data_IF_550120352045
#
_entry.id   IF_550120352045
#
_cell.length_a   1.000
_cell.length_b   1.000
_cell.length_c   1.000
_cell.angle_alpha   90.00
_cell.angle_beta   90.00
_cell.angle_gamma   90.00
#
_symmetry.space_group_name_H-M   'P 1'
#
loop_
_entity.id
_entity.type
_entity.pdbx_description
1 polymer ?
#
# COMPACT_ATOMS: atom_id res chain seq x y z
N UNK A 1 12.35 35.11 -40.39
CA UNK A 1 11.23 34.59 -39.48
C UNK A 1 12.64 33.71 -38.83
N UNK A 2 12.80 33.52 -37.43
CA UNK A 2 13.74 32.67 -36.95
C UNK A 2 12.67 31.43 -36.43
N UNK A 3 13.73 30.51 -36.56
CA UNK A 3 12.80 28.88 -36.38
C UNK A 3 12.15 29.07 -35.22
N UNK A 4 10.78 28.02 -34.83
CA UNK A 4 10.25 28.14 -33.88
C UNK A 4 11.65 26.75 -33.00
N UNK A 5 11.93 27.31 -31.61
CA UNK A 5 12.80 26.28 -30.82
C UNK A 5 11.82 25.47 -29.69
N UNK A 6 12.41 24.10 -29.46
CA UNK A 6 11.51 23.70 -28.77
C UNK A 6 12.62 22.62 -27.85
N UNK A 7 12.62 22.61 -26.50
CA UNK A 7 13.93 21.42 -25.88
C UNK A 7 13.03 21.00 -25.37
N UNK A 8 13.99 19.56 -24.91
CA UNK A 8 12.86 18.53 -23.63
C UNK A 8 14.14 18.49 -22.48
N UNK A 9 13.74 18.57 -21.44
CA UNK A 9 14.43 18.04 -20.51
C UNK A 9 13.71 16.81 -19.57
N UNK A 10 14.78 15.76 -19.15
CA UNK A 10 14.44 14.77 -18.65
C UNK A 10 15.26 14.97 -17.79
N UNK A 11 14.60 14.56 -16.15
CA UNK A 11 15.57 14.14 -15.38
C UNK A 11 14.71 13.24 -14.32
N UNK A 12 15.55 12.12 -13.56
CA UNK A 12 15.42 11.17 -12.54
C UNK A 12 14.96 12.12 -11.12
N UNK A 13 14.12 11.84 -10.58
CA UNK A 13 14.35 12.05 -9.08
C UNK A 13 13.59 11.28 -8.03
N UNK A 14 14.48 10.50 -7.42
CA UNK A 14 13.85 9.43 -6.44
C UNK A 14 13.67 8.12 -7.45
N UNK A 15 14.41 7.80 -8.69
CA UNK A 15 13.59 6.66 -9.06
C UNK A 15 12.60 7.22 -10.10
N UNK A 16 11.80 7.62 -10.25
CA UNK A 16 10.90 7.87 -10.87
C UNK A 16 11.34 9.09 -12.44
N UNK A 17 11.15 8.90 -13.36
CA UNK A 17 11.55 9.46 -14.65
C UNK A 17 10.43 10.77 -14.77
N UNK A 18 10.64 11.57 -15.04
CA UNK A 18 10.13 12.98 -15.18
C UNK A 18 10.25 13.46 -16.49
N UNK A 19 9.57 13.46 -17.86
CA UNK A 19 10.10 14.53 -18.53
C UNK A 19 8.98 15.73 -19.29
N UNK A 20 9.95 17.09 -18.93
CA UNK A 20 8.93 18.07 -19.37
C UNK A 20 9.55 18.47 -20.38
N UNK A 21 8.47 19.16 -21.81
CA UNK A 21 8.52 20.02 -23.38
C UNK A 21 8.04 20.72 -23.08
N UNK A 22 8.84 21.77 -23.77
CA UNK A 22 8.27 23.27 -23.32
C UNK A 22 8.60 23.25 -25.57
N UNK A 23 7.63 24.18 -25.63
CA UNK A 23 7.58 24.89 -27.02
C UNK A 23 7.07 26.62 -27.00
N UNK A 24 8.48 27.05 -27.94
CA UNK A 24 7.87 28.47 -27.98
C UNK A 24 7.03 28.47 -29.80
N UNK A 25 5.68 29.22 -29.72
CA UNK A 25 5.00 29.76 -30.46
C UNK A 25 5.49 30.76 -30.98
N UNK A 26 4.93 30.86 -32.38
CA UNK A 26 5.29 32.41 -33.09
C UNK A 26 4.83 33.51 -32.55
N UNK A 27 4.06 33.53 -31.41
CA UNK A 27 3.51 35.00 -30.64
C UNK A 27 4.02 34.82 -29.47
N UNK A 28 5.52 34.35 -29.01
CA UNK A 28 5.88 34.15 -28.33
C UNK A 28 5.92 33.71 -26.70
N UNK A 29 4.68 32.29 -27.08
CA UNK A 29 4.09 31.85 -26.00
C UNK A 29 5.42 30.23 -25.91
N UNK A 30 5.25 30.51 -24.52
CA UNK A 30 6.02 29.07 -23.97
C UNK A 30 4.52 28.17 -23.69
N UNK A 31 4.25 27.19 -24.42
CA UNK A 31 3.49 25.88 -23.91
C UNK A 31 4.93 25.46 -23.37
N UNK A 32 4.34 24.61 -22.10
CA UNK A 32 4.98 23.43 -21.07
C UNK A 32 4.28 22.18 -20.36
N UNK A 33 4.32 21.24 -22.02
CA UNK A 33 3.84 19.96 -21.51
C UNK A 33 4.15 19.00 -20.58
N UNK A 34 3.89 18.68 -19.12
CA UNK A 34 4.30 17.89 -18.25
C UNK A 34 3.09 16.98 -17.72
N UNK A 35 3.45 16.09 -18.23
CA UNK A 35 2.00 14.63 -17.90
C UNK A 35 1.05 15.08 -16.51
N UNK A 36 1.85 15.73 -15.36
CA UNK A 36 1.27 15.82 -14.30
C UNK A 36 0.60 17.51 -13.96
N UNK A 37 0.84 18.21 -15.09
CA UNK A 37 0.32 19.52 -15.17
C UNK A 37 -1.08 19.18 -16.62
N UNK A 38 -2.15 18.77 -15.88
CA UNK A 38 -3.30 19.37 -16.79
C UNK A 38 -3.39 20.57 -17.07
N UNK A 39 -2.82 21.40 -18.18
CA UNK A 39 -3.75 22.70 -19.21
C UNK A 39 -3.18 23.87 -17.94
N UNK A 40 -2.05 23.96 -18.02
CA UNK A 40 -1.44 25.72 -17.32
C UNK A 40 -0.79 25.92 -18.55
N UNK A 41 -1.83 26.83 -19.48
CA UNK A 41 -1.18 27.79 -19.93
C UNK A 41 -0.85 29.06 -19.14
N UNK A 42 0.46 29.01 -18.65
CA UNK A 42 0.80 30.68 -18.13
C UNK A 42 1.13 31.40 -19.62
N UNK A 43 0.77 32.39 -19.61
CA UNK A 43 1.59 33.76 -20.43
C UNK A 43 2.60 33.99 -19.75
N UNK A 44 3.88 33.89 -20.21
CA UNK A 44 4.78 34.37 -19.94
C UNK A 44 5.36 35.65 -20.30
N UNK A 45 6.03 36.74 -19.69
CA UNK A 45 6.13 38.03 -19.87
C UNK A 45 7.46 38.32 -20.94
N UNK A 46 7.65 38.95 -21.74
CA UNK A 46 8.58 38.89 -22.64
C UNK A 46 10.45 39.12 -22.33
N UNK A 47 10.10 39.17 -21.36
CA UNK A 47 11.47 39.12 -20.34
C UNK A 47 12.50 38.47 -19.66
N UNK A 48 12.08 37.39 -19.58
CA UNK A 48 12.67 36.37 -17.91
C UNK A 48 13.85 35.10 -19.17
N UNK A 49 14.82 34.48 -18.67
CA UNK A 49 15.12 33.62 -19.67
C UNK A 49 14.38 32.00 -19.32
N UNK A 50 14.20 31.69 -20.41
CA UNK A 50 13.16 30.59 -20.23
C UNK A 50 13.44 29.22 -19.58
N UNK A 51 15.33 29.03 -19.53
CA UNK A 51 15.70 28.20 -18.27
C UNK A 51 15.50 28.53 -16.91
N UNK A 52 15.66 29.87 -16.39
CA UNK A 52 15.30 29.55 -14.98
C UNK A 52 14.07 29.84 -14.40
N UNK A 53 13.01 30.39 -15.22
CA UNK A 53 11.67 29.72 -14.89
C UNK A 53 11.44 28.44 -14.88
N UNK A 54 11.85 27.86 -15.89
CA UNK A 54 11.94 26.12 -15.68
C UNK A 54 12.38 26.02 -14.36
N UNK A 55 13.40 25.77 -13.71
CA UNK A 55 14.14 25.68 -12.39
C UNK A 55 13.27 26.48 -11.23
N UNK A 56 12.58 27.26 -11.32
CA UNK A 56 11.73 28.11 -10.79
C UNK A 56 9.85 27.15 -10.19
N UNK A 57 9.93 26.84 -11.24
CA UNK A 57 8.47 26.11 -11.21
C UNK A 57 8.77 24.16 -10.94
N UNK A 58 9.84 23.71 -11.21
CA UNK A 58 10.53 23.04 -10.86
C UNK A 58 10.45 23.02 -9.09
N UNK A 59 10.89 23.86 -8.99
CA UNK A 59 11.33 23.91 -7.64
C UNK A 59 10.18 24.00 -6.35
N UNK A 60 9.21 24.98 -7.32
CA UNK A 60 8.04 25.03 -6.91
C UNK A 60 7.13 23.87 -6.46
N UNK A 61 6.91 22.98 -7.56
CA UNK A 61 6.65 21.60 -7.72
C UNK A 61 7.10 20.46 -6.72
N UNK A 62 7.94 20.76 -6.56
CA UNK A 62 9.09 19.89 -5.83
C UNK A 62 8.54 20.31 -4.12
N UNK A 63 8.90 21.07 -4.00
CA UNK A 63 8.28 22.23 -2.18
C UNK A 63 6.66 21.21 -2.01
N UNK A 64 5.71 21.81 -3.29
CA UNK A 64 4.41 21.52 -2.97
C UNK A 64 4.44 19.90 -2.88
N UNK A 65 5.29 19.16 -3.55
CA UNK A 65 4.59 18.02 -3.29
C UNK A 65 5.81 17.23 -1.87
N UNK A 66 6.62 17.93 -1.63
CA UNK A 66 7.43 17.41 0.25
C UNK A 66 5.97 18.07 1.27
N UNK A 67 5.56 19.22 0.81
CA UNK A 67 3.93 19.27 1.51
C UNK A 67 2.51 18.65 1.25
N UNK A 68 2.28 18.27 0.47
CA UNK A 68 1.88 16.99 0.23
C UNK A 68 1.71 15.76 0.86
N UNK A 69 3.18 15.10 0.79
CA UNK A 69 3.86 13.96 1.46
C UNK A 69 3.83 14.40 3.22
N UNK A 70 4.32 15.16 3.25
CA UNK A 70 3.93 16.09 4.85
C UNK A 70 2.56 16.03 5.50
N UNK A 71 1.52 16.34 4.56
CA UNK A 71 0.47 16.08 4.86
C UNK A 71 -0.42 14.68 5.55
N UNK A 72 -0.04 14.04 4.20
CA UNK A 72 -0.72 12.67 4.08
C UNK A 72 0.44 11.74 5.14
N UNK A 73 1.40 12.17 5.88
CA UNK A 73 2.30 11.92 6.92
C UNK A 73 1.74 12.42 8.36
N UNK A 74 1.25 13.32 8.16
CA UNK A 74 1.09 14.02 9.44
C UNK A 74 -0.85 13.93 9.69
N UNK A 75 -1.66 13.62 8.57
CA UNK A 75 -2.95 12.83 8.57
C UNK A 75 -2.96 11.72 9.27
N UNK A 76 -1.95 10.82 9.98
CA UNK A 76 -2.18 9.84 10.40
C UNK A 76 -2.04 8.25 9.58
N UNK A 77 -1.91 8.64 8.57
CA UNK A 77 -1.84 7.14 7.30
C UNK A 77 -0.38 6.61 8.20
N UNK A 78 -1.04 5.71 8.77
CA UNK A 78 0.44 5.08 9.79
C UNK A 78 0.02 4.87 11.17
N UNK A 79 -1.13 3.86 11.14
CA UNK A 79 -1.30 3.02 12.08
C UNK A 79 -2.35 1.84 11.21
N UNK A 80 -1.43 1.35 10.48
CA UNK A 80 -2.08 0.28 10.16
C UNK A 80 -2.21 -1.16 10.92
N UNK A 81 -2.23 -0.82 12.03
CA UNK A 81 -1.97 -2.02 13.28
C UNK A 81 -3.41 -3.02 13.06
N UNK A 82 -4.68 -2.50 12.34
CA UNK A 82 -5.70 -3.33 12.16
C UNK A 82 -5.23 -4.30 11.19
N UNK A 83 -4.37 -4.12 10.02
CA UNK A 83 -3.82 -4.79 9.09
C UNK A 83 -2.97 -5.82 9.73
N UNK A 84 -2.41 -5.25 10.42
CA UNK A 84 -1.41 -6.17 11.04
C UNK A 84 -1.90 -6.85 11.82
N UNK A 85 -2.56 -6.55 12.79
CA UNK A 85 -3.63 -7.43 13.73
C UNK A 85 -4.42 -8.16 13.37
N UNK A 86 -4.92 -8.19 12.08
CA UNK A 86 -5.39 -9.18 11.09
C UNK A 86 -5.16 -10.04 10.23
N UNK A 87 -3.68 -10.01 9.70
CA UNK A 87 -2.94 -10.20 8.98
C UNK A 87 -2.22 -11.54 10.33
N UNK A 88 -1.75 -10.85 11.36
CA UNK A 88 -1.18 -11.48 12.45
C UNK A 88 -1.99 -13.08 12.71
N UNK A 89 -3.02 -12.61 13.16
CA UNK A 89 -4.37 -13.33 13.35
C UNK A 89 -4.18 -14.28 12.59
N UNK A 90 -4.86 -14.19 10.98
CA UNK A 90 -5.13 -15.10 10.30
C UNK A 90 -4.34 -15.95 10.00
N UNK A 91 -3.13 -15.49 9.96
CA UNK A 91 -1.26 -16.10 10.17
C UNK A 91 -1.19 -17.06 11.08
N UNK A 92 -1.26 -16.70 12.23
CA UNK A 92 -1.58 -17.26 13.41
C UNK A 92 -2.02 -18.51 13.33
N UNK A 93 -3.11 -18.61 13.32
CA UNK A 93 -4.96 -19.24 13.53
C UNK A 93 -5.36 -20.43 11.86
N UNK A 94 -4.03 -19.96 11.04
CA UNK A 94 -3.91 -20.96 10.14
C UNK A 94 -2.83 -21.81 10.16
N UNK A 95 -1.58 -20.82 10.58
CA UNK A 95 -0.67 -22.42 10.82
C UNK A 95 -0.97 -23.34 11.97
N UNK A 96 -1.85 -23.03 12.93
CA UNK A 96 -2.13 -23.84 13.78
C UNK A 96 -2.80 -24.94 13.77
N UNK A 97 -3.92 -24.35 12.57
CA UNK A 97 -4.53 -25.36 11.84
C UNK A 97 -4.48 -26.12 10.94
N UNK A 98 -3.35 -25.84 10.21
CA UNK A 98 -2.87 -26.59 9.24
C UNK A 98 -1.83 -27.83 9.92
N UNK A 99 -1.52 -27.47 11.16
CA UNK A 99 0.33 -28.49 11.95
C UNK A 99 -0.97 -29.18 12.07
N UNK A 100 -1.97 -28.97 13.05
CA UNK A 100 -3.06 -29.59 13.66
C UNK A 100 -4.01 -31.00 12.92
N UNK A 101 -4.49 -30.31 11.94
CA UNK A 101 -5.28 -31.41 10.84
C UNK A 101 -4.11 -31.60 9.68
N UNK A 102 -2.69 -31.71 9.26
CA UNK A 102 -1.93 -32.41 8.75
C UNK A 102 -1.29 -34.03 9.87
N UNK A 103 -0.77 -33.08 11.37
CA UNK A 103 -0.53 -34.38 11.79
C UNK A 103 -1.97 -35.80 12.66
N UNK A 104 -3.36 -35.02 12.07
CA UNK A 104 -4.07 -35.81 12.04
C UNK A 104 -4.27 -36.38 11.04
N UNK A 105 -4.01 -36.15 9.86
CA UNK A 105 -3.84 -36.81 8.63
C UNK A 105 -2.67 -38.11 9.31
N UNK A 106 -1.46 -37.26 9.21
CA UNK A 106 -0.76 -38.64 9.74
C UNK A 106 -1.08 -40.02 10.35
N UNK A 107 -1.73 -39.65 11.69
CA UNK A 107 -2.11 -40.39 12.83
C UNK A 107 -3.02 -41.11 11.93
N UNK A 108 -3.92 -40.88 10.96
CA UNK A 108 -5.02 -41.58 10.89
C UNK A 108 -5.18 -42.17 10.11
N UNK A 109 -4.39 -41.43 8.56
CA UNK A 109 -4.29 -42.45 7.71
C UNK A 109 -2.59 -42.88 7.61
N UNK A 110 -1.67 -43.05 8.18
CA UNK A 110 -0.76 -43.38 8.15
C UNK A 110 0.48 -42.40 7.14
N UNK A 111 1.60 -42.72 7.31
CA UNK A 111 2.44 -41.63 6.96
C UNK A 111 2.56 -41.52 5.78
N UNK A 112 2.51 -42.56 4.62
CA UNK A 112 2.47 -42.35 3.01
C UNK A 112 1.65 -41.51 2.92
N UNK A 113 -0.29 -41.69 3.32
CA UNK A 113 -1.02 -41.07 2.86
C UNK A 113 -1.48 -39.46 3.47
N UNK A 114 -0.71 -39.95 4.70
CA UNK A 114 -0.88 -38.38 5.67
C UNK A 114 0.15 -37.56 5.22
N UNK A 115 1.34 -37.52 5.25
CA UNK A 115 2.32 -36.95 4.46
C UNK A 115 2.37 -36.51 3.19
N UNK A 116 2.05 -37.56 2.24
CA UNK A 116 2.06 -36.96 1.00
C UNK A 116 0.75 -36.30 0.33
N UNK A 117 -0.46 -36.82 0.73
CA UNK A 117 -1.59 -36.26 0.39
C UNK A 117 -2.61 -35.52 1.63
N UNK A 118 -1.89 -35.74 3.03
CA UNK A 118 -2.96 -34.83 3.88
C UNK A 118 -2.68 -33.22 3.96
N UNK A 119 -1.37 -33.09 3.59
CA UNK A 119 -1.24 -31.44 2.96
C UNK A 119 -2.37 -30.72 2.69
N UNK A 120 -3.03 -31.31 1.61
CA UNK A 120 -3.96 -30.02 0.45
C UNK A 120 -5.45 -30.12 1.17
N UNK A 121 -6.02 -31.48 2.25
CA UNK A 121 -7.26 -30.84 2.95
C UNK A 121 -6.89 -30.08 4.03
N UNK A 122 -5.11 -30.59 4.40
CA UNK A 122 -5.33 -29.60 5.64
C UNK A 122 -4.98 -28.47 5.37
N UNK A 123 -4.62 -27.65 3.91
CA UNK A 123 -4.14 -26.24 3.74
C UNK A 123 -5.79 -25.46 3.06
N UNK A 124 -6.62 -26.17 2.89
CA UNK A 124 -8.13 -26.14 2.65
C UNK A 124 -8.38 -25.62 3.71
N UNK A 125 -9.29 -26.18 5.08
CA UNK A 125 -8.83 -26.40 6.49
C UNK A 125 -8.65 -24.86 6.84
N UNK A 126 -7.09 -24.84 6.87
CA UNK A 126 -6.50 -24.32 7.28
C UNK A 126 -6.48 -22.56 6.44
N UNK A 127 -6.98 -22.21 5.27
CA UNK A 127 -7.37 -21.23 5.03
C UNK A 127 -8.45 -20.75 4.81
N UNK A 128 -9.62 -21.93 5.50
CA UNK A 128 -11.03 -21.13 5.93
C UNK A 128 -10.81 -20.94 7.28
N UNK A 129 -10.38 -21.70 8.13
CA UNK A 129 -10.23 -21.26 9.37
C UNK A 129 -9.03 -19.65 9.88
N UNK A 130 -8.07 -19.43 8.71
CA UNK A 130 -7.41 -18.66 8.46
C UNK A 130 -8.29 -16.93 8.28
N UNK A 131 -9.82 -17.52 7.37
CA UNK A 131 -10.27 -16.42 7.30
C UNK A 131 -12.12 -16.48 7.99
N UNK A 132 -11.87 -17.55 8.81
CA UNK A 132 -13.00 -17.39 9.94
C UNK A 132 -12.42 -16.99 11.77
N UNK A 133 -10.90 -16.18 11.48
CA UNK A 133 -10.22 -16.08 13.10
C UNK A 133 -10.65 -15.29 13.82
N UNK A 134 -11.24 -14.37 13.61
CA UNK A 134 -12.01 -13.06 14.11
C UNK A 134 -13.34 -13.77 14.96
N UNK A 135 -13.97 -14.68 13.86
CA UNK A 135 -15.48 -15.06 14.85
C UNK A 135 -14.61 -16.25 15.96
N UNK A 136 -13.73 -16.93 15.80
CA UNK A 136 -13.26 -17.71 16.33
C UNK A 136 -12.39 -17.17 17.70
N UNK A 137 -11.99 -15.82 17.63
CA UNK A 137 -11.46 -15.01 18.73
C UNK A 137 -12.79 -14.47 19.50
N UNK A 138 -13.39 -14.03 18.76
CA UNK A 138 -15.00 -13.85 19.67
C UNK A 138 -15.46 -14.33 20.52
N UNK A 139 -15.73 -15.82 19.87
CA UNK A 139 -15.79 -17.48 20.86
C UNK A 139 -15.26 -17.84 21.90
N UNK A 140 -13.98 -17.52 21.72
CA UNK A 140 -12.60 -18.07 22.76
C UNK A 140 -12.99 -16.98 23.51
N UNK A 141 -13.04 -15.53 23.51
CA UNK A 141 -13.27 -14.59 24.38
C UNK A 141 -14.61 -14.82 25.18
N UNK A 142 -15.24 -14.95 24.52
CA UNK A 142 -16.93 -15.41 24.94
C UNK A 142 -16.79 -16.42 26.19
N UNK A 143 -16.02 -17.48 25.45
CA UNK A 143 -16.23 -18.93 26.62
C UNK A 143 -15.37 -18.38 27.89
N UNK A 144 -14.19 -17.79 27.88
CA UNK A 144 -13.46 -17.50 28.80
C UNK A 144 -14.09 -16.59 29.47
N UNK A 145 -14.87 -15.67 29.35
CA UNK A 145 -15.67 -14.68 30.41
C UNK A 145 -17.20 -15.36 30.33
N UNK A 146 -17.34 -16.77 30.07
CA UNK A 146 -18.41 -16.69 30.54
C UNK A 146 -17.87 -18.28 32.13
N UNK A 147 -16.94 -18.79 31.89
CA UNK A 147 -15.99 -19.89 32.35
C UNK A 147 -15.78 -18.56 33.60
N UNK A 148 -14.86 -17.31 33.56
CA UNK A 148 -14.64 -16.88 34.84
C UNK A 148 -15.72 -16.56 35.55
N UNK A 149 -17.06 -15.98 34.68
CA UNK A 149 -17.83 -15.78 35.85
C UNK A 149 -18.56 -17.03 36.53
N UNK A 150 -18.65 -18.10 35.65
CA UNK A 150 -19.09 -19.03 36.53
C UNK A 150 -18.29 -19.68 37.92
N UNK A 151 -16.97 -19.24 37.88
CA UNK A 151 -15.99 -19.56 38.55
C UNK A 151 -15.75 -18.80 39.62
N UNK A 152 -16.38 -17.13 39.63
CA UNK A 152 -16.79 -16.19 40.28
C UNK A 152 -17.84 -16.75 41.49
N UNK A 153 -19.48 -17.20 40.52
CA UNK A 153 -20.51 -17.09 41.25
C UNK A 153 -20.55 -18.23 41.70
N UNK A 154 -19.61 -19.63 41.58
CA UNK A 154 -19.55 -20.87 42.71
C UNK A 154 -18.59 -20.08 44.19
N UNK A 155 -17.84 -19.45 43.67
CA UNK A 155 -16.71 -18.99 45.16
C UNK A 155 -17.52 -18.39 45.74
N UNK A 156 -18.74 -17.69 45.35
CA UNK A 156 -19.32 -16.68 46.54
C UNK A 156 -20.44 -17.59 47.48
#
# INVERSE_FOLDING_TARGET
MAAPTAGTIEREIEGVWYAASWRLTAGGEVIVSAPFMQDRRMRLGTGEAPADLAKEMLAAFVAERRASRRMRVAAGEGSDWVGAVYAGGAGLTGFVVFFGSWVYCIAHYGFLLGVGLGWLPSLIVAVVAAALWPIAALLLLLLLGVVAALILRTGS
#
